data_IF_719934100527
#
_entry.id   IF_719934100527
#
_cell.length_a   1.000
_cell.length_b   1.000
_cell.length_c   1.000
_cell.angle_alpha   90.00
_cell.angle_beta   90.00
_cell.angle_gamma   90.00
#
_symmetry.space_group_name_H-M   'P 1'
#
loop_
_entity.id
_entity.type
_entity.pdbx_description
1 polymer ?
#
# COMPACT_ATOMS: atom_id res chain seq x y z
N UNK A 1 5.80 10.23 -6.79
CA UNK A 1 6.23 9.59 -7.97
C UNK A 1 4.75 9.01 -8.00
N UNK A 2 4.22 8.44 -9.50
CA UNK A 2 3.04 8.04 -9.44
C UNK A 2 2.95 7.18 -10.53
N UNK A 3 2.14 6.00 -10.50
CA UNK A 3 1.77 5.01 -11.37
C UNK A 3 0.69 5.52 -11.91
N UNK A 4 0.58 5.38 -13.41
CA UNK A 4 -1.23 5.66 -14.46
C UNK A 4 -1.48 4.01 -14.59
N UNK A 5 -1.95 4.04 -13.89
CA UNK A 5 -2.68 2.80 -13.79
C UNK A 5 -3.57 2.14 -15.34
N UNK A 6 -4.25 3.05 -15.74
CA UNK A 6 -4.70 3.04 -17.28
C UNK A 6 -4.02 3.93 -18.22
N UNK A 7 -4.02 3.40 -19.38
CA UNK A 7 -3.87 4.47 -20.45
C UNK A 7 -3.93 3.92 -21.70
N UNK A 8 -3.88 4.32 -23.05
CA UNK A 8 -4.15 3.99 -24.47
C UNK A 8 -3.03 4.69 -25.24
N UNK A 9 -1.67 4.75 -24.86
CA UNK A 9 -0.75 5.41 -25.71
C UNK A 9 -0.54 5.06 -26.92
N UNK A 10 -0.52 3.34 -27.24
CA UNK A 10 -0.90 2.89 -29.08
C UNK A 10 -2.00 3.99 -29.73
N UNK A 11 -3.02 4.38 -29.22
CA UNK A 11 -3.90 5.01 -29.68
C UNK A 11 -3.45 6.04 -31.05
N UNK A 12 -4.14 5.96 -32.55
CA UNK A 12 -2.98 6.86 -33.42
C UNK A 12 -3.59 8.52 -32.68
N UNK A 13 -4.01 9.29 -32.02
CA UNK A 13 -4.03 9.90 -31.74
C UNK A 13 -2.84 10.33 -31.07
N UNK A 14 -1.90 9.84 -30.29
CA UNK A 14 -0.67 9.80 -29.85
C UNK A 14 0.70 9.66 -30.38
N UNK A 15 0.53 9.65 -32.11
CA UNK A 15 1.39 9.07 -33.29
C UNK A 15 2.58 9.96 -33.65
N UNK A 16 2.25 11.21 -33.57
CA UNK A 16 3.24 12.50 -33.69
C UNK A 16 3.93 12.63 -32.61
N UNK A 17 3.64 12.57 -31.06
CA UNK A 17 4.01 13.50 -30.62
C UNK A 17 4.03 12.41 -28.92
N UNK A 18 4.66 11.05 -29.30
CA UNK A 18 4.34 10.00 -27.82
C UNK A 18 5.49 10.78 -27.11
N UNK A 19 6.55 10.46 -27.62
CA UNK A 19 7.55 11.24 -26.98
C UNK A 19 7.76 11.66 -26.08
N UNK A 20 7.39 13.06 -26.68
CA UNK A 20 7.26 14.24 -25.72
C UNK A 20 5.81 14.22 -24.79
N UNK A 21 5.18 13.53 -25.12
CA UNK A 21 3.82 12.85 -23.99
C UNK A 21 4.62 12.17 -22.81
N UNK A 22 5.65 11.41 -23.11
CA UNK A 22 6.32 10.59 -22.10
C UNK A 22 7.74 11.20 -21.45
N UNK A 23 8.19 12.29 -22.20
CA UNK A 23 8.72 13.57 -21.32
C UNK A 23 7.61 14.01 -20.30
N UNK A 24 7.16 14.96 -20.82
CA UNK A 24 5.73 15.33 -19.66
C UNK A 24 5.31 14.88 -18.76
N UNK A 25 5.02 13.43 -18.75
CA UNK A 25 4.33 12.46 -17.57
C UNK A 25 5.76 12.19 -16.95
N UNK A 26 7.18 11.82 -17.89
CA UNK A 26 8.16 11.91 -16.95
C UNK A 26 8.13 13.21 -15.91
N UNK A 27 8.37 14.88 -16.53
CA UNK A 27 8.15 15.58 -15.47
C UNK A 27 7.24 16.12 -14.21
N UNK A 28 6.28 15.72 -14.89
CA UNK A 28 4.65 15.16 -14.19
C UNK A 28 4.89 14.32 -12.65
N UNK A 29 6.19 13.50 -12.83
CA UNK A 29 6.72 12.45 -11.38
C UNK A 29 5.76 11.04 -11.80
N UNK A 30 5.57 10.77 -13.40
CA UNK A 30 4.95 9.56 -13.54
C UNK A 30 6.21 8.23 -13.91
N UNK A 31 6.13 7.39 -13.11
CA UNK A 31 7.21 6.21 -13.48
C UNK A 31 6.79 5.77 -13.99
N UNK A 32 5.81 4.96 -14.15
CA UNK A 32 5.00 3.58 -15.11
C UNK A 32 3.82 4.42 -15.59
N UNK A 33 3.36 3.56 -16.34
CA UNK A 33 2.12 3.42 -17.24
C UNK A 33 1.84 2.41 -17.19
N UNK A 34 0.77 1.53 -17.52
CA UNK A 34 -0.10 0.33 -17.92
C UNK A 34 -0.92 1.01 -19.15
N UNK A 35 -0.45 0.36 -20.50
CA UNK A 35 -0.95 0.80 -21.58
C UNK A 35 -1.67 -0.80 -22.16
N UNK A 36 -3.07 -0.48 -22.19
CA UNK A 36 -4.10 -1.61 -22.54
C UNK A 36 -4.82 -1.26 -23.70
N UNK A 37 -4.56 -2.35 -24.67
CA UNK A 37 -4.95 -2.75 -25.77
C UNK A 37 -6.90 -3.09 -25.50
N UNK A 38 -7.43 -2.90 -26.58
CA UNK A 38 -8.96 -2.99 -26.73
C UNK A 38 -9.45 -3.96 -27.43
N UNK A 39 -8.30 -4.60 -28.47
CA UNK A 39 -8.57 -5.67 -29.52
C UNK A 39 -7.25 -6.48 -29.83
N UNK A 40 -6.82 -7.19 -30.57
CA UNK A 40 -5.49 -7.90 -30.75
C UNK A 40 -4.51 -6.98 -31.41
N UNK A 41 -5.18 -6.58 -32.66
CA UNK A 41 -4.14 -4.76 -32.78
C UNK A 41 -3.61 -4.22 -32.07
N UNK A 42 -4.68 -3.81 -31.37
CA UNK A 42 -4.40 -2.69 -30.84
C UNK A 42 -3.19 -3.74 -29.66
N UNK A 43 -3.66 -4.50 -28.80
CA UNK A 43 -2.45 -5.54 -27.97
C UNK A 43 -1.45 -5.21 -28.21
N UNK A 44 -1.20 -5.86 -29.56
CA UNK A 44 0.32 -5.91 -30.29
C UNK A 44 1.06 -5.14 -30.38
N UNK A 45 0.27 -3.38 -30.51
CA UNK A 45 1.13 -2.28 -30.84
C UNK A 45 1.11 -1.57 -28.92
N UNK A 46 0.52 -1.98 -28.39
CA UNK A 46 0.87 -1.50 -26.74
C UNK A 46 1.92 -2.97 -26.56
N UNK A 47 2.16 -3.76 -27.28
CA UNK A 47 3.12 -4.72 -26.48
C UNK A 47 4.06 -4.14 -27.47
N UNK A 48 4.22 -3.94 -28.06
CA UNK A 48 5.64 -3.12 -28.91
C UNK A 48 5.70 -2.02 -28.64
N UNK A 49 4.88 -1.00 -27.87
CA UNK A 49 5.22 0.30 -27.12
C UNK A 49 5.74 -0.22 -25.92
N UNK A 50 5.83 -1.19 -25.06
CA UNK A 50 6.17 -1.71 -24.07
C UNK A 50 7.40 -2.38 -23.97
N UNK A 51 7.70 -2.99 -25.37
CA UNK A 51 9.48 -3.21 -25.47
C UNK A 51 10.22 -1.84 -25.62
N UNK A 52 9.33 -0.82 -26.45
CA UNK A 52 10.86 0.05 -26.37
C UNK A 52 10.88 1.26 -25.61
N UNK A 53 10.16 0.91 -24.28
CA UNK A 53 10.24 1.78 -23.16
C UNK A 53 9.59 1.32 -22.16
N UNK A 54 11.63 1.28 -21.16
CA UNK A 54 11.18 0.45 -19.88
C UNK A 54 10.11 0.94 -18.50
N UNK A 55 9.53 2.40 -19.06
CA UNK A 55 8.59 2.87 -17.82
C UNK A 55 6.78 2.13 -18.45
N UNK A 56 6.71 1.27 -19.34
CA UNK A 56 5.76 0.99 -20.00
C UNK A 56 5.21 -0.44 -19.60
N UNK A 57 4.60 -0.89 -19.55
CA UNK A 57 4.09 -2.01 -19.01
C UNK A 57 2.43 -2.23 -20.01
N UNK A 58 1.92 -3.18 -20.47
CA UNK A 58 0.69 -3.35 -21.13
C UNK A 58 -0.03 -4.39 -20.47
N UNK A 59 -1.48 -3.93 -20.69
CA UNK A 59 -2.11 -4.98 -20.78
C UNK A 59 -2.99 -5.78 -22.15
N UNK A 60 -3.14 -6.60 -22.25
CA UNK A 60 -3.37 -7.36 -23.63
C UNK A 60 -5.14 -8.50 -23.53
N UNK A 61 -6.01 -7.82 -23.95
CA UNK A 61 -7.45 -7.86 -23.83
C UNK A 61 -8.31 -7.52 -25.44
N UNK A 62 -9.44 -8.14 -25.27
CA UNK A 62 -10.64 -7.37 -26.28
C UNK A 62 -11.58 -7.12 -25.19
N UNK A 63 -11.83 -5.94 -25.50
CA UNK A 63 -12.77 -5.13 -24.79
C UNK A 63 -14.02 -5.49 -25.70
N UNK A 64 -15.10 -5.00 -24.62
CA UNK A 64 -16.91 -5.49 -24.93
C UNK A 64 -17.05 -5.21 -26.20
N UNK A 65 -16.59 -3.46 -26.97
CA UNK A 65 -16.72 -3.25 -28.47
C UNK A 65 -16.23 -3.82 -28.84
N UNK A 66 -15.68 -4.87 -28.97
CA UNK A 66 -15.00 -5.78 -30.27
C UNK A 66 -15.19 -7.29 -29.83
N UNK A 67 -16.17 -7.60 -28.81
CA UNK A 67 -16.55 -8.86 -27.79
C UNK A 67 -16.73 -9.47 -29.72
N UNK A 68 -17.54 -9.56 -30.49
CA UNK A 68 -17.63 -10.15 -31.82
C UNK A 68 -16.40 -10.88 -32.44
N UNK A 69 -14.97 -10.56 -32.34
CA UNK A 69 -14.08 -10.82 -32.47
C UNK A 69 -13.20 -11.51 -31.69
N UNK A 70 -13.57 -12.04 -30.58
CA UNK A 70 -13.12 -12.97 -29.69
C UNK A 70 -13.78 -14.51 -29.88
N UNK A 71 -13.07 -14.85 -30.85
CA UNK A 71 -12.99 -16.46 -31.20
C UNK A 71 -11.82 -17.14 -31.06
N UNK A 72 -12.00 -18.51 -30.75
CA UNK A 72 -10.96 -19.30 -30.36
C UNK A 72 -10.02 -18.60 -30.95
N UNK A 73 -9.49 -18.66 -31.90
CA UNK A 73 -8.10 -18.14 -32.67
C UNK A 73 -7.74 -16.72 -32.45
N UNK A 74 -8.08 -15.80 -31.91
CA UNK A 74 -8.08 -14.73 -31.83
C UNK A 74 -7.47 -14.54 -29.45
N UNK A 75 -8.06 -15.99 -29.40
CA UNK A 75 -8.14 -16.00 -27.75
C UNK A 75 -6.39 -16.04 -27.59
N UNK A 76 -5.95 -17.54 -28.28
CA UNK A 76 -5.06 -17.48 -28.36
C UNK A 76 -3.89 -17.10 -28.69
N UNK A 77 -4.14 -16.49 -29.60
CA UNK A 77 -3.39 -15.11 -30.43
C UNK A 77 -2.78 -14.18 -28.93
N UNK A 78 -4.23 -13.88 -27.82
CA UNK A 78 -3.96 -12.98 -27.27
C UNK A 78 -3.05 -14.13 -26.33
N UNK A 79 -3.41 -15.24 -25.76
CA UNK A 79 -2.62 -16.18 -24.59
C UNK A 79 -1.06 -16.05 -25.16
N UNK A 80 -0.80 -16.10 -26.24
CA UNK A 80 0.59 -16.26 -26.96
C UNK A 80 1.17 -14.37 -26.76
N UNK A 81 0.42 -13.50 -27.00
CA UNK A 81 0.88 -12.22 -26.06
C UNK A 81 0.95 -11.87 -24.47
N UNK A 82 0.57 -12.49 -23.91
CA UNK A 82 0.25 -12.57 -22.85
C UNK A 82 1.25 -13.31 -22.20
N UNK A 83 2.12 -14.28 -21.99
CA UNK A 83 3.08 -15.01 -21.78
C UNK A 83 4.46 -14.11 -21.69
N UNK A 84 4.06 -12.72 -22.32
CA UNK A 84 5.36 -11.87 -22.31
C UNK A 84 5.69 -11.08 -20.81
N UNK A 85 7.02 -11.13 -20.89
CA UNK A 85 6.86 -10.37 -18.76
C UNK A 85 6.53 -8.93 -19.17
N UNK A 86 6.33 -8.23 -19.81
CA UNK A 86 5.93 -6.52 -20.41
C UNK A 86 3.76 -6.75 -20.50
N UNK A 87 4.08 -8.10 -20.31
CA UNK A 87 2.28 -8.06 -19.85
C UNK A 87 1.74 -8.32 -18.62
N UNK A 88 1.38 -6.99 -17.93
CA UNK A 88 0.97 -7.56 -16.46
C UNK A 88 -0.63 -7.52 -16.14
N UNK A 89 -1.12 -7.68 -17.39
CA UNK A 89 -2.65 -7.72 -16.94
C UNK A 89 -3.35 -8.47 -18.32
N UNK A 90 -4.28 -9.28 -18.44
CA UNK A 90 -5.69 -9.52 -19.27
C UNK A 90 -6.32 -8.41 -19.14
N UNK A 91 -6.76 -7.36 -20.17
CA UNK A 91 -7.39 -6.03 -20.24
C UNK A 91 -7.23 -5.28 -21.34
N UNK A 92 -7.78 -4.75 -21.94
CA UNK A 92 -8.88 -4.13 -21.58
C UNK A 92 -10.13 -5.43 -21.52
N UNK A 93 -11.02 -5.42 -20.53
CA UNK A 93 -12.23 -6.78 -20.91
C UNK A 93 -13.76 -6.09 -19.88
N UNK A 94 -14.62 -7.03 -20.17
CA UNK A 94 -15.76 -6.61 -19.57
C UNK A 94 -16.85 -6.44 -20.12
N UNK A 95 -17.87 -4.97 -19.62
CA UNK A 95 -19.48 -5.11 -20.35
C UNK A 95 -19.47 -3.60 -20.49
N UNK A 96 -19.98 -3.33 -21.55
CA UNK A 96 -20.39 -1.86 -22.20
C UNK A 96 -21.80 -1.63 -22.51
N UNK A 97 -23.51 -1.49 -21.89
CA UNK A 97 -24.47 -1.33 -22.42
C UNK A 97 -24.75 -0.15 -22.67
N UNK A 98 -23.85 0.78 -22.73
CA UNK A 98 -24.27 2.05 -23.33
C UNK A 98 -24.04 2.48 -24.69
N UNK A 99 -22.97 1.60 -24.93
CA UNK A 99 -22.71 2.07 -26.95
C UNK A 99 -23.13 1.25 -27.63
N UNK A 100 -23.08 -0.54 -26.97
CA UNK A 100 -23.53 -1.22 -27.59
C UNK A 100 -23.14 -1.91 -28.78
N UNK A 101 -21.64 -1.68 -29.21
CA UNK A 101 -20.92 -1.96 -30.35
C UNK A 101 -20.99 -3.43 -30.75
N UNK A 102 -21.43 -4.51 -29.63
CA UNK A 102 -21.59 -5.71 -29.57
C UNK A 102 -22.74 -6.11 -28.89
N UNK A 103 -23.52 -7.27 -28.88
CA UNK A 103 -24.87 -7.43 -28.24
C UNK A 103 -24.28 -8.12 -26.74
N UNK A 104 -25.18 -7.95 -26.31
CA UNK A 104 -24.69 -8.31 -24.74
C UNK A 104 -24.36 -9.59 -24.38
N UNK A 105 -25.11 -10.82 -24.85
CA UNK A 105 -24.34 -11.86 -24.80
C UNK A 105 -23.11 -12.26 -25.78
N UNK A 106 -22.55 -11.81 -26.56
CA UNK A 106 -21.29 -11.43 -27.03
C UNK A 106 -20.26 -11.21 -26.00
N UNK A 107 -20.33 -9.85 -25.66
CA UNK A 107 -19.86 -9.19 -24.32
C UNK A 107 -19.86 -10.52 -23.11
N UNK A 108 -20.43 -10.75 -22.53
CA UNK A 108 -20.68 -12.18 -21.82
C UNK A 108 -20.14 -13.03 -22.54
N UNK A 109 -20.22 -13.72 -23.37
CA UNK A 109 -19.16 -14.91 -23.61
C UNK A 109 -17.75 -14.32 -23.44
N UNK A 110 -17.53 -13.61 -24.49
CA UNK A 110 -16.07 -12.77 -24.76
C UNK A 110 -15.07 -12.29 -23.06
N UNK A 111 -15.87 -12.05 -22.29
CA UNK A 111 -15.57 -11.67 -20.68
C UNK A 111 -15.50 -12.48 -19.43
N UNK A 112 -15.91 -13.50 -19.94
CA UNK A 112 -15.76 -15.25 -19.02
C UNK A 112 -14.79 -15.81 -19.80
N UNK A 113 -14.56 -16.17 -21.09
CA UNK A 113 -13.49 -16.92 -21.62
C UNK A 113 -11.86 -15.68 -21.42
N UNK A 114 -12.36 -14.41 -21.47
CA UNK A 114 -11.00 -13.85 -20.83
C UNK A 114 -10.59 -14.08 -19.17
N UNK A 115 -11.67 -13.89 -18.40
CA UNK A 115 -11.81 -14.33 -17.29
C UNK A 115 -10.66 -15.77 -16.76
N UNK A 116 -11.41 -16.94 -17.37
CA UNK A 116 -10.73 -18.02 -17.38
C UNK A 116 -9.37 -17.90 -18.20
N UNK A 117 -8.86 -17.46 -19.27
CA UNK A 117 -7.64 -16.79 -19.59
C UNK A 117 -6.71 -15.81 -18.77
N UNK A 118 -7.31 -15.30 -18.08
CA UNK A 118 -6.63 -14.17 -16.64
C UNK A 118 -6.18 -15.70 -15.60
N UNK A 119 -6.89 -16.54 -15.06
CA UNK A 119 -6.92 -17.61 -14.26
C UNK A 119 -5.84 -18.45 -14.64
N UNK A 120 -5.63 -18.94 -15.80
CA UNK A 120 -5.02 -20.20 -16.32
C UNK A 120 -3.49 -19.54 -16.54
N UNK A 121 -3.53 -18.15 -16.37
CA UNK A 121 -2.39 -17.35 -16.51
C UNK A 121 -1.27 -16.71 -15.35
N UNK A 122 -2.63 -16.84 -14.32
CA UNK A 122 -1.93 -16.16 -13.03
C UNK A 122 -2.06 -14.55 -12.82
N UNK A 123 -2.99 -14.13 -14.31
CA UNK A 123 -2.50 -12.74 -14.43
C UNK A 123 -3.57 -11.66 -13.98
N UNK A 124 -3.61 -10.64 -13.80
CA UNK A 124 -4.70 -9.63 -12.88
C UNK A 124 -5.22 -9.39 -14.08
N UNK A 125 -6.60 -8.72 -13.80
CA UNK A 125 -7.36 -8.29 -14.88
C UNK A 125 -7.46 -6.75 -14.63
N UNK A 126 -7.74 -6.37 -15.84
CA UNK A 126 -8.10 -4.40 -15.75
C UNK A 126 -9.69 -4.95 -16.62
N UNK A 127 -10.83 -4.41 -15.83
CA UNK A 127 -12.06 -4.73 -16.64
C UNK A 127 -12.92 -3.33 -16.46
N UNK A 128 -13.47 -3.01 -17.67
CA UNK A 128 -14.67 -2.60 -18.08
C UNK A 128 -15.95 -2.41 -18.04
N UNK A 129 -16.29 -1.39 -17.16
CA UNK A 129 -17.86 -1.32 -16.76
C UNK A 129 -18.35 -0.18 -16.83
N UNK A 130 -19.83 -0.45 -17.86
CA UNK A 130 -20.42 0.95 -18.24
C UNK A 130 -22.29 0.79 -18.13
N UNK A 131 -22.74 0.71 -17.79
CA UNK A 131 -24.18 0.34 -17.37
C UNK A 131 -24.66 -0.98 -17.47
N UNK A 132 -23.43 -1.59 -17.01
CA UNK A 132 -23.47 -3.36 -16.81
C UNK A 132 -23.09 -3.93 -15.19
N UNK A 133 -23.04 -2.91 -14.34
CA UNK A 133 -22.66 -3.31 -13.03
C UNK A 133 -23.47 -3.93 -12.54
N UNK A 134 -24.82 -4.86 -12.42
CA UNK A 134 -25.42 -5.93 -11.64
C UNK A 134 -24.72 -7.29 -12.72
N UNK A 135 -24.67 -7.14 -13.94
CA UNK A 135 -24.56 -8.46 -14.34
C UNK A 135 -22.87 -8.45 -14.45
N UNK A 136 -21.97 -7.64 -14.26
CA UNK A 136 -20.49 -7.63 -14.09
C UNK A 136 -20.19 -8.64 -12.62
N UNK A 137 -21.43 -7.85 -11.51
CA UNK A 137 -20.57 -8.52 -10.26
C UNK A 137 -21.64 -9.98 -10.56
N UNK A 138 -22.33 -10.21 -10.75
CA UNK A 138 -23.22 -11.12 -10.97
C UNK A 138 -21.95 -12.70 -11.89
N UNK A 139 -21.25 -12.25 -12.54
CA UNK A 139 -20.38 -12.98 -13.63
C UNK A 139 -19.14 -13.20 -12.59
N UNK A 140 -18.62 -11.82 -11.80
CA UNK A 140 -17.34 -11.92 -11.00
C UNK A 140 -17.73 -12.71 -10.05
N UNK A 141 -18.80 -12.74 -9.52
CA UNK A 141 -19.51 -13.81 -8.43
C UNK A 141 -19.01 -15.17 -8.39
N UNK A 142 -19.70 -15.30 -9.65
CA UNK A 142 -20.09 -17.19 -10.19
C UNK A 142 -18.93 -17.55 -10.98
N UNK A 143 -18.09 -16.51 -11.26
CA UNK A 143 -16.71 -17.32 -11.49
C UNK A 143 -15.83 -17.17 -10.68
N UNK A 144 -15.80 -16.95 -9.44
CA UNK A 144 -14.81 -16.68 -8.23
C UNK A 144 -13.31 -15.73 -8.60
N UNK A 145 -13.72 -14.31 -9.40
CA UNK A 145 -12.77 -13.88 -10.14
C UNK A 145 -12.26 -13.34 -9.32
N UNK A 146 -13.06 -12.94 -8.18
CA UNK A 146 -11.78 -12.31 -7.03
C UNK A 146 -10.87 -13.16 -6.86
N UNK A 147 -10.72 -14.23 -6.73
CA UNK A 147 -9.10 -14.97 -6.64
C UNK A 147 -8.25 -14.07 -7.27
N UNK A 148 -8.28 -14.01 -8.45
CA UNK A 148 -7.19 -13.50 -9.33
C UNK A 148 -6.90 -12.64 -9.45
N UNK A 149 -7.83 -11.75 -8.98
CA UNK A 149 -8.44 -9.85 -8.80
C UNK A 149 -7.76 -9.13 -9.42
N UNK A 150 -7.72 -7.86 -9.82
CA UNK A 150 -7.68 -7.16 -10.59
C UNK A 150 -8.12 -5.76 -10.33
N UNK A 151 -8.75 -4.93 -11.29
CA UNK A 151 -8.93 -3.05 -11.45
C UNK A 151 -10.11 -3.55 -11.81
N UNK A 152 -11.01 -3.06 -11.62
CA UNK A 152 -11.91 -1.79 -12.65
C UNK A 152 -11.82 -0.58 -12.81
N UNK A 153 -11.41 -0.34 -13.97
CA UNK A 153 -10.88 1.03 -14.23
C UNK A 153 -12.33 1.87 -14.41
N UNK A 154 -11.41 3.04 -14.85
CA UNK A 154 -12.24 4.22 -14.92
C UNK A 154 -14.39 3.91 -14.39
N UNK A 155 -14.03 3.83 -13.04
CA UNK A 155 -14.98 3.16 -12.44
C UNK A 155 -16.12 4.15 -12.27
N UNK A 156 -17.58 3.72 -13.01
CA UNK A 156 -18.91 4.62 -12.92
C UNK A 156 -19.92 4.08 -11.98
N UNK A 157 -19.52 3.16 -11.34
CA UNK A 157 -20.92 2.72 -10.55
C UNK A 157 -21.42 3.21 -8.98
N UNK A 158 -21.74 2.89 -8.87
CA UNK A 158 -22.73 3.78 -7.15
C UNK A 158 -20.82 3.10 -6.03
N UNK A 159 -21.49 3.71 -4.64
CA UNK A 159 -20.99 3.21 -3.85
C UNK A 159 -20.82 1.74 -3.25
N UNK A 160 -22.11 1.45 -3.36
CA UNK A 160 -22.21 0.38 -2.91
C UNK A 160 -22.19 -1.07 -3.53
N UNK A 161 -21.85 -0.78 -5.16
CA UNK A 161 -21.44 -1.71 -5.96
C UNK A 161 -19.40 -1.45 -5.76
N UNK A 162 -18.93 -0.37 -5.35
CA UNK A 162 -17.98 -0.17 -5.48
C UNK A 162 -17.10 -1.02 -4.16
N UNK A 163 -17.92 -0.92 -2.54
CA UNK A 163 -17.90 -1.79 -1.55
C UNK A 163 -17.78 -3.25 -2.20
N UNK A 164 -18.81 -3.62 -3.06
CA UNK A 164 -18.89 -5.56 -3.16
C UNK A 164 -17.56 -5.93 -3.78
N UNK A 165 -17.45 -4.78 -4.75
CA UNK A 165 -16.14 -5.22 -5.97
C UNK A 165 -14.64 -5.46 -4.95
N UNK A 166 -14.70 -4.71 -3.62
CA UNK A 166 -13.75 -4.10 -2.74
C UNK A 166 -14.01 -5.54 -2.08
N UNK A 167 -14.69 -6.16 -1.74
CA UNK A 167 -15.19 -7.46 -0.80
C UNK A 167 -14.65 -8.35 -1.26
N UNK A 168 -14.85 -7.97 -2.90
CA UNK A 168 -14.46 -9.68 -3.39
C UNK A 168 -13.03 -9.46 -4.39
N UNK A 169 -11.93 -8.23 -4.19
CA UNK A 169 -10.84 -8.38 -3.84
C UNK A 169 -10.23 -7.21 -4.87
N UNK A 170 -11.04 -6.73 -5.51
CA UNK A 170 -10.63 -5.51 -6.63
C UNK A 170 -10.43 -4.26 -6.34
N UNK A 171 -9.66 -3.46 -7.24
CA UNK A 171 -9.20 -2.00 -7.08
C UNK A 171 -10.19 -1.53 -7.70
N UNK A 172 -10.35 -0.32 -7.37
CA UNK A 172 -11.42 1.00 -7.79
C UNK A 172 -10.38 2.22 -8.54
N UNK A 173 -10.29 1.80 -9.84
CA UNK A 173 -9.86 2.84 -11.04
C UNK A 173 -10.44 4.40 -11.09
N UNK A 174 -9.88 5.29 -10.49
CA UNK A 174 -10.12 6.80 -10.64
C UNK A 174 -9.62 7.70 -11.61
N UNK A 175 -10.51 7.72 -12.61
CA UNK A 175 -10.04 8.46 -13.95
C UNK A 175 -10.07 10.17 -12.81
N UNK A 176 -9.87 10.99 -14.71
CA UNK A 176 -10.04 12.75 -14.55
C UNK A 176 -11.24 13.09 -14.17
N UNK A 177 -12.62 12.41 -14.61
CA UNK A 177 -14.06 12.65 -14.06
C UNK A 177 -14.19 13.13 -12.50
N UNK A 178 -13.47 12.53 -11.95
CA UNK A 178 -13.64 12.77 -10.20
C UNK A 178 -13.02 14.26 -10.09
N UNK A 179 -12.37 15.01 -10.75
CA UNK A 179 -12.44 16.63 -10.61
C UNK A 179 -13.16 17.58 -11.15
N UNK A 180 -14.52 17.00 -11.69
CA UNK A 180 -15.58 17.67 -12.02
C UNK A 180 -16.16 17.65 -11.25
N UNK A 181 -17.25 18.96 -11.23
CA UNK A 181 -17.62 19.71 -10.32
C UNK A 181 -19.39 18.74 -9.73
N UNK A 182 -19.84 18.20 -11.46
CA UNK A 182 -21.17 17.29 -11.34
C UNK A 182 -20.57 15.74 -11.04
N UNK A 183 -20.08 15.11 -11.11
CA UNK A 183 -19.51 13.91 -10.31
C UNK A 183 -19.67 13.33 -9.09
N UNK A 184 -20.89 13.72 -8.90
CA UNK A 184 -20.85 13.25 -7.50
C UNK A 184 -20.89 12.28 -6.73
N UNK A 185 -21.45 11.23 -7.60
CA UNK A 185 -21.28 10.02 -7.59
C UNK A 185 -19.77 9.44 -7.15
N UNK A 186 -19.07 9.58 -8.11
CA UNK A 186 -17.66 9.16 -8.60
C UNK A 186 -17.18 10.15 -7.96
N UNK A 187 -17.13 11.27 -7.19
CA UNK A 187 -16.58 11.69 -5.68
C UNK A 187 -16.68 11.50 -4.46
N UNK A 188 -18.23 10.81 -4.12
CA UNK A 188 -18.41 9.79 -3.39
C UNK A 188 -18.12 8.28 -3.02
N UNK A 189 -17.85 8.24 -4.24
CA UNK A 189 -16.98 6.53 -4.55
C UNK A 189 -15.41 6.92 -3.88
N UNK A 190 -14.57 8.03 -4.23
CA UNK A 190 -13.26 8.26 -3.80
C UNK A 190 -13.31 8.58 -2.70
N UNK A 191 -14.35 8.96 -1.98
CA UNK A 191 -14.25 8.97 -0.95
C UNK A 191 -14.70 7.81 0.50
N UNK A 192 -15.60 6.98 -0.29
CA UNK A 192 -15.77 6.20 0.37
C UNK A 192 -15.15 4.61 0.30
N UNK A 193 -14.63 4.46 -0.83
CA UNK A 193 -13.71 3.10 -0.40
C UNK A 193 -12.18 3.07 -0.09
N UNK A 194 -11.60 2.47 0.70
CA UNK A 194 -10.40 2.63 0.99
C UNK A 194 -9.07 2.71 0.72
N UNK A 195 -8.06 3.51 0.70
CA UNK A 195 -7.49 4.57 0.01
C UNK A 195 -6.49 3.05 -0.55
N UNK A 196 -6.27 2.25 0.48
CA UNK A 196 -5.59 0.86 0.24
C UNK A 196 -6.35 -0.33 -0.95
N UNK A 197 -7.08 0.39 -1.40
CA UNK A 197 -8.15 -0.15 -2.72
C UNK A 197 -7.97 0.53 -3.86
N UNK A 198 -7.43 1.98 -3.81
CA UNK A 198 -7.64 3.03 -4.81
C UNK A 198 -6.58 3.11 -6.07
N UNK A 199 -7.07 3.01 -7.26
CA UNK A 199 -6.15 3.33 -8.08
C UNK A 199 -6.09 4.87 -8.59
N UNK A 200 -5.20 5.45 -9.71
CA UNK A 200 -5.52 6.66 -10.23
C UNK A 200 -5.12 6.30 -11.88
N UNK A 201 -5.71 7.08 -12.63
CA UNK A 201 -5.28 6.91 -13.86
C UNK A 201 -6.28 8.10 -14.83
N UNK A 202 -5.13 7.79 -16.43
CA UNK A 202 -5.53 9.00 -17.04
C UNK A 202 -6.65 8.28 -17.71
N UNK A 203 -6.99 7.41 -18.24
CA UNK A 203 -7.78 6.53 -19.22
C UNK A 203 -7.21 7.87 -20.45
N UNK A 204 -6.15 8.10 -21.05
CA UNK A 204 -5.88 9.10 -22.42
C UNK A 204 -5.51 8.50 -23.22
N UNK A 205 -5.97 8.87 -24.29
CA UNK A 205 -6.10 10.37 -24.62
C UNK A 205 -7.21 10.74 -24.28
N UNK A 206 -8.60 10.16 -23.52
CA UNK A 206 -9.69 10.22 -23.11
C UNK A 206 -9.92 10.91 -21.89
N UNK A 207 -11.27 11.55 -21.47
CA UNK A 207 -11.59 12.29 -19.87
C UNK A 207 -9.98 12.74 -19.30
N UNK A 208 -9.97 14.23 -20.00
CA UNK A 208 -8.91 15.17 -19.52
C UNK A 208 -9.86 15.66 -17.99
N UNK A 209 -8.97 16.05 -17.09
CA UNK A 209 -9.66 16.57 -15.68
C UNK A 209 -9.73 18.01 -15.99
N UNK A 210 -10.54 18.53 -15.30
CA UNK A 210 -11.29 19.81 -15.47
C UNK A 210 -10.11 20.91 -15.27
N UNK A 211 -8.80 20.45 -15.03
CA UNK A 211 -8.21 21.67 -15.18
C UNK A 211 -7.13 21.93 -16.89
N UNK A 212 -7.72 20.50 -17.28
CA UNK A 212 -7.16 20.49 -18.78
C UNK A 212 -8.63 19.97 -19.84
N UNK A 213 -9.88 20.27 -19.50
CA UNK A 213 -11.17 20.24 -20.34
C UNK A 213 -10.69 20.88 -21.33
N UNK A 214 -11.67 19.62 -22.66
CA UNK A 214 -11.27 20.33 -24.04
C UNK A 214 -10.07 19.85 -24.74
N UNK A 215 -8.88 19.43 -23.99
CA UNK A 215 -8.18 19.14 -24.70
C UNK A 215 -7.37 17.28 -24.43
N UNK A 216 -6.82 17.03 -25.74
CA UNK A 216 -6.66 15.57 -25.40
C UNK A 216 -5.79 15.21 -24.12
N UNK A 217 -6.34 14.07 -23.21
CA UNK A 217 -5.49 13.87 -22.29
C UNK A 217 -4.39 12.83 -22.37
N UNK A 218 -3.88 13.55 -21.08
CA UNK A 218 -2.02 12.50 -21.08
C UNK A 218 -2.08 11.84 -20.00
N UNK A 219 -1.39 11.17 -19.67
CA UNK A 219 -0.51 10.62 -18.30
C UNK A 219 -0.09 11.63 -17.23
N UNK A 220 0.66 12.73 -17.47
CA UNK A 220 1.25 13.84 -17.36
C UNK A 220 -0.12 14.90 -16.25
N UNK A 221 -0.96 14.06 -16.52
CA UNK A 221 -2.50 15.17 -15.81
C UNK A 221 -2.99 14.34 -15.14
N UNK A 222 -2.72 12.70 -14.63
CA UNK A 222 -3.04 12.21 -13.51
C UNK A 222 -2.96 12.94 -11.81
N UNK A 223 -1.92 13.64 -12.02
CA UNK A 223 -1.71 14.25 -10.91
C UNK A 223 -3.12 15.64 -10.23
N UNK A 224 -3.77 15.68 -11.31
CA UNK A 224 -5.11 16.36 -11.04
C UNK A 224 -6.02 15.70 -10.14
N UNK A 225 -5.92 14.07 -10.63
CA UNK A 225 -6.72 13.16 -10.32
C UNK A 225 -6.61 12.79 -8.66
N UNK A 226 -5.17 12.83 -7.97
CA UNK A 226 -4.01 12.93 -7.38
C UNK A 226 -4.84 13.74 -6.36
N UNK A 227 -5.01 14.95 -6.51
CA UNK A 227 -5.23 16.57 -5.78
C UNK A 227 -6.61 16.44 -5.39
N UNK A 228 -7.35 15.78 -6.47
CA UNK A 228 -9.52 15.95 -6.07
C UNK A 228 -9.13 15.09 -4.96
N UNK A 229 -8.64 13.55 -5.16
CA UNK A 229 -8.96 12.88 -4.10
C UNK A 229 -8.14 13.40 -2.34
N UNK A 230 -7.44 13.66 -2.88
CA UNK A 230 -6.33 14.09 -1.51
C UNK A 230 -7.46 15.39 -1.05
N UNK A 231 -8.16 16.27 -2.02
CA UNK A 231 -8.95 17.52 -1.05
C UNK A 231 -10.42 16.41 -0.45
N UNK A 232 -11.09 15.95 -1.27
CA UNK A 232 -12.03 15.08 -0.87
C UNK A 232 -11.45 14.59 0.79
N UNK A 233 -10.72 13.61 0.52
CA UNK A 233 -10.53 13.36 2.09
C UNK A 233 -9.53 13.94 2.82
N UNK A 234 -9.31 14.80 2.68
CA UNK A 234 -8.08 15.85 3.98
C UNK A 234 -7.09 15.52 4.23
N UNK A 235 -6.39 14.79 2.78
CA UNK A 235 -4.90 14.18 2.72
C UNK A 235 -3.79 15.06 1.73
N UNK A 236 -2.61 14.84 2.23
CA UNK A 236 -1.59 15.78 1.27
C UNK A 236 -1.93 14.49 -0.33
N UNK A 237 -1.92 15.33 -1.37
CA UNK A 237 -1.63 14.70 -2.32
C UNK A 237 -0.77 13.74 -2.73
N UNK A 238 0.53 13.86 -2.35
CA UNK A 238 1.51 13.05 -2.10
C UNK A 238 1.09 11.46 -1.55
N UNK A 239 -0.24 11.75 -0.30
CA UNK A 239 -0.27 10.30 0.41
C UNK A 239 -1.33 9.77 -0.75
N UNK A 240 -1.90 10.50 -1.32
CA UNK A 240 -2.59 9.62 -2.13
C UNK A 240 -1.51 8.91 -3.31
N UNK A 241 -0.91 9.55 -4.01
CA UNK A 241 0.33 9.08 -5.17
C UNK A 241 0.80 8.10 -4.47
N UNK A 242 0.99 8.02 -3.27
CA UNK A 242 1.81 6.72 -2.87
C UNK A 242 1.06 5.48 -2.35
N UNK A 243 0.10 5.71 -1.65
CA UNK A 243 -0.74 4.53 -1.92
C UNK A 243 -1.45 3.76 -2.93
N UNK A 244 -1.42 4.72 -3.94
CA UNK A 244 -2.38 4.74 -5.13
C UNK A 244 -1.16 3.53 -5.85
N UNK A 245 0.41 4.14 -6.03
CA UNK A 245 1.36 3.56 -6.30
C UNK A 245 1.74 2.31 -5.77
N UNK A 246 1.47 2.17 -4.66
CA UNK A 246 1.66 0.82 -3.93
C UNK A 246 0.51 -0.25 -4.20
N UNK A 247 -0.65 0.37 -4.73
CA UNK A 247 -2.07 -0.67 -4.85
C UNK A 247 -1.68 -0.52 -6.45
N UNK A 248 -1.60 0.03 -7.24
CA UNK A 248 -0.82 -0.38 -8.74
C UNK A 248 0.06 -1.61 -9.03
N UNK A 249 0.76 -1.60 -7.80
CA UNK A 249 2.23 -2.31 -7.78
C UNK A 249 2.16 -3.34 -7.57
N UNK A 250 1.01 -3.90 -6.47
CA UNK A 250 0.23 -4.84 -5.65
C UNK A 250 -0.26 -5.36 -6.97
N UNK A 251 -1.50 -4.66 -7.06
CA UNK A 251 -2.49 -5.60 -8.69
C UNK A 251 -2.21 -6.08 -9.64
N UNK A 252 -0.72 -5.34 -10.39
CA UNK A 252 0.06 -5.72 -11.38
C UNK A 252 1.17 -6.64 -10.89
N UNK A 253 1.25 -6.77 -10.21
CA UNK A 253 2.81 -7.37 -9.74
C UNK A 253 4.51 -6.90 -10.05
N UNK A 254 4.42 -5.42 -9.85
CA UNK A 254 5.05 -4.60 -10.18
C UNK A 254 6.12 -4.08 -9.40
N UNK A 255 7.52 -4.67 -9.49
CA UNK A 255 8.79 -4.11 -8.96
C UNK A 255 8.76 -2.88 -8.30
N UNK A 256 8.41 -3.00 -6.87
CA UNK A 256 8.51 -1.71 -5.82
C UNK A 256 9.48 -1.03 -5.67
N UNK A 257 10.60 -0.31 -6.47
CA UNK A 257 11.91 0.30 -5.58
C UNK A 257 11.28 0.92 -4.52
N UNK A 258 10.86 1.47 -3.50
CA UNK A 258 10.55 2.23 -2.50
C UNK A 258 11.59 1.65 -1.54
N UNK A 259 12.87 3.19 -1.75
CA UNK A 259 13.84 3.55 -1.14
C UNK A 259 13.33 3.06 0.45
N UNK A 260 14.46 2.70 1.33
CA UNK A 260 14.37 2.84 2.41
C UNK A 260 13.67 4.05 3.33
N UNK A 261 12.79 3.91 4.43
CA UNK A 261 11.96 4.97 5.34
C UNK A 261 12.97 4.96 6.37
N UNK A 262 13.80 6.04 6.68
CA UNK A 262 14.26 6.39 7.84
C UNK A 262 13.39 7.24 8.51
N UNK A 263 12.25 8.25 8.02
CA UNK A 263 11.52 8.50 8.65
C UNK A 263 9.89 8.52 8.06
N UNK A 264 9.05 8.38 8.57
CA UNK A 264 7.57 7.85 7.93
C UNK A 264 7.24 8.78 8.53
N UNK A 265 5.68 9.33 8.35
CA UNK A 265 4.26 10.09 8.67
C UNK A 265 3.01 9.43 8.63
N UNK A 266 2.38 9.40 9.47
CA UNK A 266 0.94 8.86 9.96
C UNK A 266 0.19 9.97 10.51
N UNK A 267 -1.21 10.73 9.92
CA UNK A 267 -1.55 11.57 10.17
C UNK A 267 -0.50 12.41 11.01
N UNK A 268 -0.44 12.97 12.38
CA UNK A 268 0.19 13.79 12.98
C UNK A 268 1.22 13.78 13.38
N UNK A 269 1.70 12.34 13.78
CA UNK A 269 2.81 11.76 14.00
C UNK A 269 3.98 11.27 13.31
N UNK A 270 4.92 11.55 12.98
CA UNK A 270 6.40 11.10 12.76
C UNK A 270 6.85 9.89 13.86
N UNK A 271 7.30 9.03 12.55
CA UNK A 271 8.13 7.74 13.12
C UNK A 271 9.40 7.61 12.35
N UNK A 272 10.29 7.58 13.63
CA UNK A 272 11.80 7.07 13.09
C UNK A 272 12.34 5.91 13.31
N UNK A 273 12.47 5.46 12.14
CA UNK A 273 12.89 3.46 11.90
C UNK A 273 14.47 3.51 11.73
N UNK A 274 15.41 3.13 13.03
CA UNK A 274 16.46 3.05 13.24
C UNK A 274 17.83 2.26 13.16
N UNK A 275 16.78 1.08 12.77
CA UNK A 275 17.28 0.01 12.90
C UNK A 275 16.85 -1.20 11.99
N UNK A 276 17.32 -2.59 12.12
CA UNK A 276 16.82 -3.58 11.41
C UNK A 276 16.67 -4.78 12.51
N UNK A 277 17.48 -4.39 13.68
CA UNK A 277 17.94 -5.32 14.37
C UNK A 277 16.65 -5.55 15.85
N UNK A 278 17.11 -6.69 16.28
CA UNK A 278 15.92 -7.24 17.08
C UNK A 278 16.13 -8.50 17.99
N UNK A 279 16.26 -8.47 19.58
CA UNK A 279 16.21 -9.38 19.69
C UNK A 279 14.94 -10.25 19.98
N UNK A 280 14.06 -10.23 19.56
CA UNK A 280 12.72 -11.21 19.37
C UNK A 280 12.69 -11.30 17.86
N UNK A 281 12.07 -12.72 17.76
CA UNK A 281 11.58 -13.16 16.58
C UNK A 281 10.35 -13.89 16.33
N UNK A 282 9.59 -12.51 16.88
CA UNK A 282 8.16 -12.38 17.17
C UNK A 282 7.03 -13.14 15.90
N UNK A 283 6.42 -14.50 16.18
CA UNK A 283 6.02 -14.89 14.83
C UNK A 283 4.72 -14.26 14.34
N UNK A 284 4.44 -12.88 14.73
CA UNK A 284 3.41 -11.82 14.38
C UNK A 284 4.44 -10.62 13.77
N UNK A 285 6.22 -11.11 14.23
CA UNK A 285 6.37 -9.56 13.81
C UNK A 285 6.40 -9.46 12.11
N UNK A 286 6.59 -7.48 11.61
CA UNK A 286 6.12 -7.50 10.77
C UNK A 286 7.41 -7.89 9.72
N UNK A 287 8.34 -7.52 10.31
CA UNK A 287 9.81 -7.42 10.09
C UNK A 287 10.24 -9.34 9.51
N UNK A 288 9.86 -10.37 9.40
CA UNK A 288 9.55 -11.53 8.76
C UNK A 288 8.79 -11.92 7.85
N UNK A 289 8.21 -10.95 7.67
CA UNK A 289 7.06 -11.43 6.71
C UNK A 289 6.21 -10.24 5.05
N UNK A 290 7.06 -8.92 5.68
CA UNK A 290 6.66 -7.80 4.74
C UNK A 290 7.60 -6.67 4.91
N UNK A 291 8.11 -5.62 4.23
CA UNK A 291 9.15 -4.47 4.58
C UNK A 291 8.13 -3.53 4.22
N UNK A 292 7.08 -3.39 3.86
CA UNK A 292 5.81 -1.88 3.07
C UNK A 292 5.20 -2.02 4.14
N UNK A 293 5.09 -1.04 5.22
CA UNK A 293 3.98 -0.39 5.98
C UNK A 293 3.55 0.82 5.48
N UNK A 294 2.16 0.62 4.90
CA UNK A 294 1.51 2.66 4.91
C UNK A 294 1.82 3.42 3.80
N UNK A 295 2.56 2.79 2.87
CA UNK A 295 3.59 3.46 1.53
C UNK A 295 5.10 3.21 1.98
N UNK A 296 5.51 2.87 3.19
CA UNK A 296 6.90 2.79 3.34
C UNK A 296 7.44 1.58 3.39
N UNK A 297 8.95 1.48 2.59
CA UNK A 297 9.87 0.65 3.29
C UNK A 297 10.42 0.84 4.40
N UNK A 298 10.17 -0.03 5.00
CA UNK A 298 10.78 -0.12 6.74
C UNK A 298 11.78 -0.24 6.94
N UNK A 299 12.50 -1.52 5.79
CA UNK A 299 13.51 -2.30 5.96
C UNK A 299 14.73 -1.34 5.55
N UNK A 300 15.55 -0.83 6.06
CA UNK A 300 16.71 0.13 6.23
C UNK A 300 17.71 -0.80 5.62
N UNK A 301 18.66 -0.02 4.63
CA UNK A 301 19.67 -0.59 3.64
C UNK A 301 20.74 -1.45 4.75
N UNK A 302 21.29 -0.17 5.48
CA UNK A 302 21.93 -0.19 6.81
C UNK A 302 21.48 0.66 7.82
N UNK A 303 22.00 0.75 8.78
CA UNK A 303 21.63 1.46 10.02
C UNK A 303 22.58 2.98 9.69
N UNK A 304 21.17 4.05 9.75
CA UNK A 304 21.56 5.22 9.15
C UNK A 304 22.17 6.17 10.20
N UNK A 305 23.18 6.69 9.52
CA UNK A 305 24.19 7.77 10.53
C UNK A 305 23.12 9.21 11.31
N UNK A 306 23.43 9.81 12.04
CA UNK A 306 23.33 10.85 12.68
C UNK A 306 22.46 11.86 11.94
N UNK A 307 23.69 12.17 10.85
CA UNK A 307 23.39 13.07 10.06
C UNK A 307 21.75 12.97 8.79
N UNK A 308 21.86 11.82 8.26
CA UNK A 308 20.81 10.85 7.60
C UNK A 308 19.74 11.36 8.63
N UNK A 309 19.52 10.99 9.55
CA UNK A 309 18.43 11.32 10.50
C UNK A 309 17.68 12.48 10.73
N UNK A 310 19.09 13.63 11.47
CA UNK A 310 18.44 15.08 11.17
C UNK A 310 18.09 15.70 9.98
N UNK A 311 18.77 15.06 8.91
CA UNK A 311 18.20 15.77 7.81
C UNK A 311 16.51 16.00 7.97
N UNK A 312 16.16 14.01 7.87
CA UNK A 312 14.79 13.58 8.08
C UNK A 312 13.64 14.34 9.09
N UNK A 313 14.52 15.31 10.36
CA UNK A 313 13.84 15.69 11.12
C UNK A 313 13.48 17.29 11.11
N UNK A 314 14.37 17.72 10.01
CA UNK A 314 13.52 18.67 9.37
C UNK A 314 12.13 19.16 9.03
N UNK A 315 11.33 20.09 10.03
CA UNK A 315 10.50 20.07 9.75
C UNK A 315 9.29 19.48 10.78
N UNK A 316 10.39 19.02 12.07
CA UNK A 316 9.64 17.87 12.83
C UNK A 316 9.01 18.73 14.08
N UNK A 317 8.48 19.73 14.21
CA UNK A 317 7.53 20.97 14.85
C UNK A 317 6.44 20.89 14.29
N UNK A 318 6.10 20.67 12.98
CA UNK A 318 4.61 20.59 12.45
C UNK A 318 4.16 19.24 13.13
N UNK A 319 4.68 18.35 13.64
CA UNK A 319 4.12 17.15 14.67
C UNK A 319 4.00 16.90 15.78
N UNK A 320 2.64 16.40 15.88
CA UNK A 320 1.90 16.39 17.65
C UNK A 320 3.40 15.43 18.39
N UNK A 321 3.74 14.72 17.33
CA UNK A 321 4.30 13.12 18.18
C UNK A 321 5.62 12.96 17.91
N UNK A 322 6.77 12.71 18.11
CA UNK A 322 7.60 11.99 17.56
C UNK A 322 8.00 10.50 18.58
N UNK A 323 8.08 9.55 17.07
CA UNK A 323 7.87 8.28 17.92
C UNK A 323 9.14 7.37 17.05
N UNK A 324 10.10 7.16 18.40
CA UNK A 324 11.51 6.35 17.53
C UNK A 324 10.45 5.04 18.04
N UNK A 325 11.04 4.11 16.75
CA UNK A 325 10.42 2.48 16.25
C UNK A 325 11.04 2.13 15.62
N UNK A 326 10.57 1.62 14.80
CA UNK A 326 11.52 0.59 13.76
C UNK A 326 10.52 -0.70 13.52
N UNK A 327 11.21 -1.63 12.09
CA UNK A 327 10.80 -2.73 12.16
C UNK A 327 11.95 -3.60 13.38
N UNK A 328 13.26 -2.75 13.87
CA UNK A 328 13.79 -3.24 14.85
C UNK A 328 13.48 -2.70 16.35
N UNK A 329 14.26 -2.95 17.28
CA UNK A 329 14.40 -2.76 18.65
C UNK A 329 15.60 -1.46 18.43
N UNK A 330 15.11 0.19 18.83
CA UNK A 330 15.73 1.14 19.04
C UNK A 330 16.65 1.39 19.98
N UNK A 331 16.66 0.51 21.04
CA UNK A 331 17.61 0.51 22.04
C UNK A 331 18.73 0.14 21.72
N UNK A 332 19.23 -0.74 20.69
CA UNK A 332 20.21 -0.83 20.11
C UNK A 332 21.02 -0.09 20.06
N UNK A 333 20.26 1.33 19.95
CA UNK A 333 21.16 2.80 19.49
C UNK A 333 20.69 3.67 20.55
N UNK A 334 20.84 3.40 21.55
CA UNK A 334 20.37 3.84 22.80
C UNK A 334 21.18 5.54 22.86
N UNK A 335 22.59 5.78 22.90
CA UNK A 335 22.89 6.71 22.90
C UNK A 335 22.35 7.55 21.61
N UNK A 336 22.58 6.78 20.40
CA UNK A 336 21.27 8.07 19.46
C UNK A 336 20.26 8.13 19.29
N UNK A 337 19.44 7.49 20.06
CA UNK A 337 17.75 7.76 20.70
C UNK A 337 18.39 8.83 21.34
N UNK A 338 19.20 9.02 22.92
CA UNK A 338 18.98 9.59 23.78
C UNK A 338 19.43 11.12 23.61
N UNK A 339 20.53 10.61 22.35
CA UNK A 339 20.83 12.45 21.99
C UNK A 339 19.94 13.05 20.54
N UNK A 340 18.96 12.16 19.58
CA UNK A 340 18.07 13.07 19.22
C UNK A 340 17.19 13.17 19.93
N UNK A 341 16.59 12.70 20.89
CA UNK A 341 15.19 13.04 21.84
C UNK A 341 15.87 14.44 22.73
N UNK A 342 16.98 14.26 23.05
CA UNK A 342 17.40 15.92 23.67
C UNK A 342 17.32 17.04 22.16
N UNK A 343 17.74 16.47 21.31
CA UNK A 343 17.79 17.32 19.92
C UNK A 343 16.46 17.79 19.90
N UNK A 344 15.48 17.20 19.94
CA UNK A 344 13.72 17.03 19.63
C UNK A 344 13.33 17.81 20.34
N UNK A 345 13.46 17.64 22.21
CA UNK A 345 13.35 18.68 23.27
C UNK A 345 13.37 20.11 23.14
N UNK A 346 14.83 20.46 22.62
CA UNK A 346 15.04 22.14 22.47
C UNK A 346 14.75 22.54 21.13
N UNK A 347 14.24 21.82 19.57
CA UNK A 347 13.93 21.90 18.69
C UNK A 347 12.46 21.96 18.47
N UNK A 348 11.52 21.31 19.24
CA UNK A 348 10.20 20.70 19.19
C UNK A 348 9.19 20.72 19.78
N UNK A 349 8.25 21.19 19.67
CA UNK A 349 7.37 21.17 21.10
C UNK A 349 6.57 19.83 20.78
N UNK A 350 6.93 19.07 19.85
CA UNK A 350 6.46 17.32 20.09
C UNK A 350 6.30 16.50 20.90
N UNK A 351 5.65 15.90 21.67
CA UNK A 351 5.47 15.03 22.29
C UNK A 351 6.55 13.90 21.75
N UNK A 352 7.75 13.71 22.42
CA UNK A 352 8.55 12.34 22.53
C UNK A 352 8.59 11.07 22.40
N UNK A 353 8.10 9.48 21.97
CA UNK A 353 8.03 8.57 22.66
C UNK A 353 9.21 7.37 22.02
N UNK A 354 9.40 6.58 23.24
CA UNK A 354 10.14 5.25 22.41
C UNK A 354 9.08 4.32 22.75
N UNK A 355 9.02 3.50 21.25
CA UNK A 355 8.50 2.13 21.73
C UNK A 355 9.38 1.02 21.41
N UNK A 356 9.58 0.11 22.15
CA UNK A 356 10.37 -0.75 22.65
C UNK A 356 9.91 -2.23 23.00
N UNK A 357 10.54 -3.14 22.65
CA UNK A 357 10.31 -4.25 23.32
C UNK A 357 10.63 -4.87 24.75
N UNK A 358 11.38 -3.66 25.40
CA UNK A 358 11.22 -3.46 27.02
C UNK A 358 12.42 -4.90 27.33
N UNK A 359 13.90 -4.95 26.47
CA UNK A 359 14.88 -5.49 26.50
C UNK A 359 15.98 -4.56 26.93
N UNK A 360 15.67 -3.46 26.75
CA UNK A 360 16.99 -2.31 26.23
C UNK A 360 18.42 -2.08 27.23
N UNK A 361 17.43 -2.51 28.72
CA UNK A 361 18.69 -2.69 29.51
C UNK A 361 19.42 -3.98 29.57
N UNK A 362 18.86 -5.21 28.89
CA UNK A 362 19.70 -6.66 28.63
C UNK A 362 20.39 -6.44 27.81
N UNK A 363 19.88 -5.40 26.40
CA UNK A 363 20.59 -4.94 25.42
C UNK A 363 22.21 -4.16 25.74
N UNK A 364 21.88 -3.39 26.59
CA UNK A 364 23.29 -2.65 27.14
C UNK A 364 23.91 -3.20 28.50
N UNK A 365 23.38 -4.23 28.97
CA UNK A 365 24.30 -4.81 30.07
C UNK A 365 24.12 -4.01 31.45
N UNK A 366 22.96 -3.06 31.50
CA UNK A 366 22.81 -1.43 32.19
C UNK A 366 21.66 -1.32 32.41
N UNK A 367 21.28 -0.37 33.70
CA UNK A 367 20.03 0.14 33.97
C UNK A 367 20.01 1.32 32.62
N UNK A 368 18.60 1.52 31.95
CA UNK A 368 19.01 2.39 30.79
C UNK A 368 18.11 3.23 31.18
N UNK A 369 16.90 3.33 32.66
CA UNK A 369 16.10 4.11 32.55
C UNK A 369 16.35 5.53 32.99
N UNK A 370 17.31 5.42 33.73
CA UNK A 370 17.82 6.84 34.04
C UNK A 370 18.18 7.56 32.98
N UNK A 371 18.92 7.10 31.57
CA UNK A 371 19.09 7.68 30.84
C UNK A 371 17.90 8.28 29.68
N UNK A 372 16.95 7.58 29.81
CA UNK A 372 15.74 8.28 29.14
C UNK A 372 14.63 9.19 29.80
N UNK A 373 15.07 9.56 30.90
CA UNK A 373 14.58 10.12 32.09
C UNK A 373 14.49 11.81 31.29
N UNK A 374 13.85 12.59 31.36
CA UNK A 374 14.13 13.69 30.96
C UNK A 374 13.59 14.12 29.02
N UNK A 375 14.35 12.98 28.70
CA UNK A 375 14.70 12.98 27.31
C UNK A 375 13.39 12.43 26.05
N UNK A 376 12.22 11.59 27.13
CA UNK A 376 11.45 10.83 26.28
C UNK A 376 9.82 10.96 27.71
N UNK A 377 8.78 11.86 26.65
CA UNK A 377 7.79 11.98 27.38
C UNK A 377 6.77 10.58 27.81
N UNK A 378 7.19 9.75 26.74
CA UNK A 378 6.29 8.61 26.92
C UNK A 378 7.14 7.28 26.59
N UNK A 379 7.11 6.26 26.81
CA UNK A 379 7.41 5.01 26.64
C UNK A 379 6.35 3.92 26.78
N UNK A 380 6.57 3.08 25.67
CA UNK A 380 5.61 1.93 25.33
C UNK A 380 6.44 0.77 24.60
N UNK A 381 5.96 -0.57 26.21
CA UNK A 381 6.49 -1.43 25.57
C UNK A 381 6.18 -2.25 25.45
N UNK A 382 6.65 -3.70 24.75
CA UNK A 382 5.37 -4.32 23.94
C UNK A 382 5.89 -6.08 24.61
N UNK A 383 4.54 -5.99 25.55
CA UNK A 383 4.50 -7.16 26.56
C UNK A 383 4.55 -8.55 25.73
N UNK A 384 3.07 -8.64 25.23
CA UNK A 384 3.13 -9.84 24.71
C UNK A 384 2.44 -11.24 25.29
N UNK A 385 2.55 -11.03 26.56
CA UNK A 385 2.11 -12.46 27.04
C UNK A 385 2.55 -12.41 28.23
N UNK A 386 1.73 -12.91 29.38
CA UNK A 386 1.60 -12.98 30.72
C UNK A 386 2.72 -13.13 31.95
N UNK A 387 3.85 -14.38 30.85
CA UNK A 387 4.29 -15.46 31.73
C UNK A 387 5.76 -15.78 30.56
N UNK A 388 6.97 -16.04 31.14
CA UNK A 388 8.27 -16.22 30.55
C UNK A 388 7.94 -17.12 29.38
N UNK A 389 7.22 -18.31 30.01
CA UNK A 389 7.06 -19.34 29.43
C UNK A 389 6.01 -18.77 27.86
N UNK A 390 5.24 -18.41 27.72
CA UNK A 390 4.34 -18.01 26.93
C UNK A 390 5.26 -17.02 26.14
N UNK A 391 5.79 -15.78 26.72
CA UNK A 391 6.63 -14.94 25.97
C UNK A 391 7.69 -15.86 24.84
N UNK A 392 8.33 -16.34 25.62
CA UNK A 392 9.51 -17.36 24.80
C UNK A 392 8.79 -17.92 24.02
N UNK A 393 7.91 -18.46 23.67
CA UNK A 393 6.92 -18.59 22.69
C UNK A 393 6.16 -18.04 21.70
N UNK A 394 6.09 -17.14 22.10
CA UNK A 394 5.56 -16.13 21.29
C UNK A 394 6.72 -15.21 20.11
N UNK A 395 7.55 -14.50 21.33
CA UNK A 395 8.58 -13.26 21.20
C UNK A 395 9.68 -13.89 20.64
N UNK A 396 9.97 -15.23 20.85
CA UNK A 396 11.69 -16.17 20.58
C UNK A 396 12.50 -15.56 21.01
N UNK A 397 12.64 -14.86 22.14
CA UNK A 397 13.25 -13.67 22.55
C UNK A 397 15.07 -14.70 22.29
N UNK A 398 16.31 -13.58 22.08
CA UNK A 398 17.50 -14.06 21.94
C UNK A 398 18.08 -14.89 23.14
N UNK A 399 18.03 -14.12 24.19
CA UNK A 399 18.11 -14.99 25.72
C UNK A 399 16.93 -15.21 26.77
N UNK A 400 16.68 -16.49 26.15
CA UNK A 400 14.71 -16.77 26.63
C UNK A 400 14.76 -17.01 28.11
N UNK A 401 16.01 -16.87 28.95
CA UNK A 401 16.16 -16.76 30.55
C UNK A 401 16.36 -15.68 31.21
N UNK A 402 16.35 -14.43 30.38
CA UNK A 402 16.72 -12.65 31.15
C UNK A 402 15.35 -12.11 30.38
N UNK A 403 15.58 -12.04 29.05
CA UNK A 403 14.85 -11.40 28.54
C UNK A 403 12.97 -11.28 28.86
N UNK A 404 12.28 -11.94 29.81
CA UNK A 404 10.86 -11.36 30.12
C UNK A 404 11.15 -10.95 31.61
N UNK A 405 12.18 -11.53 32.38
CA UNK A 405 12.27 -10.74 33.79
C UNK A 405 12.94 -9.82 33.46
N UNK A 406 13.53 -9.29 32.48
CA UNK A 406 14.36 -7.75 32.27
C UNK A 406 13.32 -6.65 31.54
N UNK A 407 11.95 -7.15 30.84
CA UNK A 407 10.98 -6.42 30.27
C UNK A 407 10.54 -5.93 31.81
N UNK A 408 10.41 -6.41 32.67
CA UNK A 408 9.59 -6.32 34.09
C UNK A 408 10.05 -5.54 34.42
N UNK A 409 11.32 -5.90 35.38
CA UNK A 409 12.90 -4.81 35.60
C UNK A 409 12.38 -3.46 35.15
N UNK A 410 12.98 -3.52 33.73
CA UNK A 410 12.62 -2.24 32.91
C UNK A 410 11.40 -1.60 33.04
N UNK A 411 10.28 -1.95 33.18
CA UNK A 411 8.95 -1.76 33.21
C UNK A 411 8.69 -0.54 34.27
N UNK A 412 9.01 -1.69 35.49
CA UNK A 412 9.35 -0.81 37.03
C UNK A 412 9.95 -0.06 37.34
N UNK A 413 11.46 0.42 36.50
CA UNK A 413 12.21 1.43 36.60
C UNK A 413 11.69 2.39 35.66
N UNK A 414 11.76 2.75 34.42
CA UNK A 414 10.97 3.32 33.53
C UNK A 414 9.40 4.15 33.78
N UNK A 415 8.97 3.61 34.77
CA UNK A 415 7.49 4.26 35.50
C UNK A 415 7.86 5.25 36.36
N UNK A 416 9.20 4.75 37.15
CA UNK A 416 9.48 6.02 37.83
C UNK A 416 10.36 7.30 37.35
N UNK A 417 10.77 7.23 36.41
CA UNK A 417 11.35 8.06 35.60
C UNK A 417 10.83 8.93 34.31
N UNK A 418 10.31 8.29 33.80
CA UNK A 418 9.44 9.02 32.66
C UNK A 418 7.71 8.85 32.63
N UNK A 419 7.21 10.56 32.04
CA UNK A 419 5.85 10.55 32.77
C UNK A 419 4.68 9.42 32.04
N UNK A 420 4.63 9.22 31.21
CA UNK A 420 3.47 8.13 30.27
C UNK A 420 4.77 6.90 30.27
N UNK A 421 3.82 5.64 30.88
CA UNK A 421 4.43 4.25 30.34
C UNK A 421 3.26 3.90 30.16
N UNK A 422 3.02 2.81 28.77
CA UNK A 422 2.04 1.77 29.06
C UNK A 422 2.48 0.22 28.08
N UNK A 423 2.12 -0.69 28.36
CA UNK A 423 2.03 -2.02 27.90
C UNK A 423 1.61 -2.03 26.31
N UNK A 424 1.79 -2.57 25.61
CA UNK A 424 1.39 -3.10 23.98
C UNK A 424 1.51 -4.56 24.10
N UNK A 425 0.01 -4.79 23.24
CA UNK A 425 0.36 -6.55 23.10
C UNK A 425 -0.15 -6.62 21.84
N UNK A 426 0.45 -7.64 20.94
CA UNK A 426 -0.68 -7.61 19.84
C UNK A 426 -1.78 -8.80 19.48
N UNK A 427 -2.81 -8.24 19.61
CA UNK A 427 -3.51 -9.84 19.94
C UNK A 427 -3.90 -10.67 18.58
N UNK A 428 -2.71 -11.02 18.44
CA UNK A 428 -2.18 -12.42 17.78
C UNK A 428 -2.87 -13.99 18.53
N UNK A 429 -2.87 -14.87 17.76
CA UNK A 429 -3.26 -16.21 18.11
C UNK A 429 -2.54 -16.68 18.93
N UNK A 430 -2.89 -17.54 20.15
CA UNK A 430 -1.92 -17.71 21.09
C UNK A 430 -1.84 -16.46 22.11
N UNK A 431 -2.03 -15.49 22.39
CA UNK A 431 -1.37 -14.28 23.28
C UNK A 431 -2.99 -14.29 24.19
N UNK A 432 -3.17 -14.12 25.28
CA UNK A 432 -3.63 -14.49 26.31
C UNK A 432 -3.64 -13.27 27.12
N UNK A 433 -4.99 -11.94 26.07
CA UNK A 433 -5.01 -10.35 26.30
C UNK A 433 -5.69 -10.29 27.95
N UNK A 434 -6.56 -11.15 28.38
CA UNK A 434 -6.88 -10.66 29.37
C UNK A 434 -5.75 -11.11 30.44
N UNK A 435 -5.05 -12.25 30.75
CA UNK A 435 -3.62 -12.38 31.61
C UNK A 435 -2.77 -11.29 31.62
N UNK A 436 -2.81 -10.85 30.23
CA UNK A 436 -1.64 -9.44 30.25
C UNK A 436 -2.39 -8.05 30.64
N UNK A 437 -3.99 -8.52 30.64
CA UNK A 437 -4.80 -7.34 31.18
C UNK A 437 -4.25 -7.20 33.00
N UNK A 438 -4.71 -8.34 33.18
CA UNK A 438 -4.52 -8.70 34.78
C UNK A 438 -2.64 -7.96 35.26
N UNK A 439 -1.91 -8.51 34.55
CA UNK A 439 -0.41 -8.73 34.79
C UNK A 439 0.06 -6.82 34.73
N UNK A 440 -0.62 -6.19 33.51
CA UNK A 440 -0.07 -4.92 33.30
C UNK A 440 -1.30 -3.78 34.08
N UNK A 441 -2.13 -3.94 34.44
CA UNK A 441 -3.48 -2.97 34.54
C UNK A 441 -3.09 -3.29 36.45
N UNK A 442 -3.79 -4.70 36.72
CA UNK A 442 -3.26 -4.50 38.46
C UNK A 442 -2.74 -5.02 38.58
N UNK A 443 -1.27 -5.66 38.57
CA UNK A 443 -0.05 -5.90 39.16
C UNK A 443 0.95 -5.00 39.19
N UNK A 444 1.06 -4.38 37.80
CA UNK A 444 2.44 -3.49 37.67
C UNK A 444 1.82 -2.02 37.88
N UNK A 445 0.38 -1.80 37.81
CA UNK A 445 -0.36 -0.62 37.48
C UNK A 445 -0.17 0.02 36.33
N UNK A 446 0.36 -0.58 35.73
CA UNK A 446 0.62 0.16 34.01
C UNK A 446 -0.37 -0.02 33.38
N UNK A 447 -0.86 0.80 32.25
CA UNK A 447 -1.84 1.15 31.36
C UNK A 447 -1.34 -0.02 29.84
N UNK A 448 -2.54 -1.16 29.58
CA UNK A 448 -2.19 -1.83 28.82
C UNK A 448 -3.26 -1.33 27.11
N UNK A 449 -2.63 -1.26 26.25
CA UNK A 449 -2.70 -0.76 24.69
C UNK A 449 -3.34 -2.24 23.90
N UNK A 450 -4.16 -2.57 23.33
CA UNK A 450 -4.09 -3.95 22.39
C UNK A 450 -4.07 -3.36 21.52
N UNK A 451 -3.64 -3.88 20.45
CA UNK A 451 -3.11 -3.90 18.94
C UNK A 451 -4.12 -5.25 18.14
N UNK A 452 -4.85 -4.84 17.07
CA UNK A 452 -5.70 -5.92 16.43
C UNK A 452 -4.21 -6.86 15.55
N UNK A 453 -4.50 -7.67 15.27
CA UNK A 453 -3.67 -8.73 14.75
C UNK A 453 -4.72 -8.79 13.65
N UNK A 454 -3.79 -8.25 12.26
CA UNK A 454 -4.16 -8.33 11.10
C UNK A 454 -3.46 -10.05 10.52
N UNK A 455 -4.12 -10.95 10.42
CA UNK A 455 -3.48 -11.90 9.51
C UNK A 455 -2.94 -11.53 7.90
N UNK A 456 -1.74 -11.46 7.73
CA UNK A 456 -1.39 -11.91 6.21
C UNK A 456 -1.02 -13.02 5.26
N UNK A 457 -1.82 -13.51 4.23
CA UNK A 457 -1.38 -14.82 3.85
C UNK A 457 0.01 -15.13 3.62
N UNK A 458 0.10 -16.54 4.19
CA UNK A 458 1.84 -16.91 4.30
C UNK A 458 2.13 -16.68 2.70
N UNK A 459 3.35 -15.98 2.24
CA UNK A 459 3.71 -15.75 1.10
C UNK A 459 4.09 -17.33 0.68
N UNK A 460 3.78 -17.70 -0.16
CA UNK A 460 4.36 -19.31 -0.96
C UNK A 460 5.97 -19.48 -0.98
N UNK A 461 6.46 -18.44 -0.72
CA UNK A 461 8.37 -18.17 -0.97
C UNK A 461 8.96 -18.48 0.38
N UNK A 462 8.90 -19.78 0.96
CA UNK A 462 9.91 -20.58 1.73
C UNK A 462 9.53 -21.96 1.63
N UNK A 463 9.74 -22.68 0.56
CA UNK A 463 8.87 -24.08 0.60
C UNK A 463 10.31 -24.14 -0.72
N UNK A 464 11.47 -25.25 0.32
CA UNK A 464 12.04 -25.96 -0.49
C UNK A 464 13.65 -25.31 -1.56
#
# INVERSE_FOLDING_TARGET
MIIDSHAHLQDAKFGRDLERVLERASVAGVERILCFGDSLDSSRKALALAHRNEKILCGVGIHPHNAKTADAATLEAIRGLASNPKVAAIGEIGLDYFYRHSEPAEQIAAFEAQIELARELDLPMCIHCREAFDDLLEILERREAGRIGGAIHCFGGSVEQARRLVEMGFYIGIAGPATYDNADTLREVAQAVPLERLLIESDSPYLAPLAKRGRRNEPAYIKHTAKAIAALRGLAPQQVARATKMNAARVYGLPLDIAPSIAYSLKRTLYLNLTNQCTNRCFFCYRAREHEFAGYNLRLSGEPDREQILERLQGADRFEEVVFCGIGEPTFRLDLICELAAWLKENTSAKIRLNTNGQGSLICGEDIAPKLAGKFDAVSISLNAPDAESYNRICHPSDPDKAYASILDFARRVKQTVPEVYFTIVAAPSVDVEACRTLAEETLKIPLRVREYTPTPPSEAAGE
#
